data_IF_003714829085
#
_entry.id   IF_003714829085
#
_cell.length_a   1.000
_cell.length_b   1.000
_cell.length_c   1.000
_cell.angle_alpha   90.00
_cell.angle_beta   90.00
_cell.angle_gamma   90.00
#
_symmetry.space_group_name_H-M   'P 1'
#
loop_
_entity.id
_entity.type
_entity.pdbx_description
1 polymer ?
#
# COMPACT_ATOMS: atom_id res chain seq x y z
N UNK A 1 -4.75 11.18 -13.38
CA UNK A 1 -4.74 10.36 -11.60
C UNK A 1 -5.42 8.68 -11.79
N UNK A 2 -4.87 7.62 -11.50
CA UNK A 2 -5.55 6.40 -10.99
C UNK A 2 -6.44 6.42 -9.85
N UNK A 3 -7.58 5.88 -10.13
CA UNK A 3 -8.42 5.84 -8.92
C UNK A 3 -7.74 4.34 -8.32
N UNK A 4 -7.16 3.84 -7.46
CA UNK A 4 -7.30 3.04 -6.88
C UNK A 4 -8.04 2.63 -5.50
N UNK A 5 -8.76 1.22 -5.90
CA UNK A 5 -9.38 0.54 -4.33
C UNK A 5 -8.48 0.18 -3.39
N UNK A 6 -8.50 0.36 -2.30
CA UNK A 6 -8.15 0.34 -1.26
C UNK A 6 -8.76 -0.63 0.42
N UNK A 7 -8.48 -1.91 -0.21
CA UNK A 7 -9.30 -2.37 0.79
C UNK A 7 -8.24 -3.02 1.81
N UNK A 8 -9.57 -3.09 2.77
CA UNK A 8 -8.77 -3.73 4.44
C UNK A 8 -7.47 -4.64 4.13
N UNK A 9 -7.13 -5.91 3.60
CA UNK A 9 -6.33 -6.82 3.48
C UNK A 9 -6.18 -7.32 4.99
N UNK A 10 -4.85 -8.08 4.78
CA UNK A 10 -4.21 -9.03 5.77
C UNK A 10 -3.47 -8.56 6.53
N UNK A 11 -3.89 -7.92 7.72
CA UNK A 11 -2.00 -7.08 8.81
C UNK A 11 -1.41 -8.43 8.99
N UNK A 12 -1.28 -9.69 8.74
CA UNK A 12 -0.38 -10.84 9.40
C UNK A 12 0.42 -11.51 8.44
N UNK A 13 0.28 -10.47 7.30
CA UNK A 13 1.67 -10.70 6.34
C UNK A 13 1.92 -9.71 5.73
N UNK A 14 3.12 -9.43 6.31
CA UNK A 14 4.12 -8.17 6.36
C UNK A 14 4.43 -8.47 5.15
N UNK A 15 5.10 -7.22 3.97
CA UNK A 15 5.83 -6.83 3.02
C UNK A 15 4.51 -7.22 1.87
N UNK A 16 4.51 -7.30 0.58
CA UNK A 16 3.47 -7.39 -0.63
C UNK A 16 3.56 -8.75 -0.72
N UNK A 17 2.40 -8.96 -0.92
CA UNK A 17 1.77 -10.51 -1.02
C UNK A 17 1.22 -10.64 -1.87
N UNK A 18 1.37 -11.38 -2.87
CA UNK A 18 0.34 -11.35 -4.25
C UNK A 18 -0.73 -12.28 -4.11
N UNK A 19 -1.97 -11.80 -4.35
CA UNK A 19 -3.35 -12.74 -4.66
C UNK A 19 -3.94 -12.70 -6.03
N UNK A 20 -4.71 -13.93 -5.47
CA UNK A 20 -5.90 -13.76 -6.49
C UNK A 20 -6.43 -12.87 -6.67
N UNK A 21 -6.38 -11.76 -5.83
CA UNK A 21 -7.37 -10.57 -5.56
C UNK A 21 -6.67 -9.14 -5.50
N UNK A 22 -5.05 -9.51 -6.15
CA UNK A 22 -4.70 -8.12 -6.20
C UNK A 22 -3.62 -8.19 -5.29
N UNK A 23 -2.61 -7.52 -4.75
CA UNK A 23 -1.57 -7.61 -3.80
C UNK A 23 -1.68 -6.46 -2.86
N UNK A 24 -1.68 -7.88 -1.49
CA UNK A 24 -1.55 -7.12 -0.56
C UNK A 24 -0.56 -6.92 0.10
N UNK A 25 -0.67 -5.51 1.08
CA UNK A 25 0.58 -4.80 1.46
C UNK A 25 0.30 -4.60 2.78
N UNK A 26 1.67 -4.80 4.00
CA UNK A 26 1.26 -4.60 5.33
C UNK A 26 2.58 -4.10 5.97
N UNK A 27 2.82 -3.22 6.54
CA UNK A 27 4.17 -2.36 6.73
C UNK A 27 3.68 -2.19 8.53
N UNK A 28 4.77 -2.44 9.31
CA UNK A 28 4.70 -1.91 10.58
C UNK A 28 5.07 -0.48 11.29
N UNK A 29 4.53 -0.06 11.25
CA UNK A 29 5.09 1.70 11.86
C UNK A 29 3.89 2.27 12.77
N UNK A 30 4.84 2.09 14.10
CA UNK A 30 4.21 2.35 14.83
C UNK A 30 3.51 3.34 15.45
N UNK A 31 4.27 4.85 14.94
CA UNK A 31 4.46 5.86 14.91
C UNK A 31 3.76 6.82 14.13
N UNK A 32 3.43 6.40 13.32
CA UNK A 32 2.89 6.65 11.99
C UNK A 32 1.24 7.13 11.84
N UNK A 33 1.43 8.69 11.19
CA UNK A 33 0.34 9.28 11.22
C UNK A 33 -0.46 8.88 9.95
N UNK A 34 0.45 8.62 9.05
CA UNK A 34 -0.28 8.65 7.62
C UNK A 34 0.64 7.81 6.96
N UNK A 35 0.14 6.76 6.17
CA UNK A 35 1.03 5.91 5.26
C UNK A 35 0.17 6.27 3.71
N UNK A 36 1.26 5.75 2.92
CA UNK A 36 0.46 6.05 1.45
C UNK A 36 1.44 5.10 1.05
N UNK A 37 1.28 4.24 -0.29
CA UNK A 37 1.59 3.49 -1.33
C UNK A 37 1.99 4.07 -2.56
N UNK A 38 2.90 4.85 -2.96
CA UNK A 38 3.28 5.58 -4.24
C UNK A 38 3.82 4.04 -5.43
N UNK A 39 3.07 4.08 -6.35
CA UNK A 39 3.27 2.87 -7.75
C UNK A 39 3.45 3.98 -8.53
N UNK A 40 5.06 3.52 -9.43
CA UNK A 40 5.90 3.80 -10.33
C UNK A 40 5.71 3.03 -11.71
N UNK A 41 5.81 3.59 -12.75
CA UNK A 41 5.65 2.56 -13.47
C UNK A 41 7.22 1.82 -14.43
N UNK A 42 8.19 2.60 -13.76
CA UNK A 42 9.22 2.08 -13.73
C UNK A 42 10.48 2.64 -12.78
N UNK A 43 11.43 2.68 -12.74
CA UNK A 43 12.35 2.69 -11.58
C UNK A 43 12.79 4.12 -12.06
N UNK A 44 13.23 4.49 -12.84
CA UNK A 44 13.62 5.55 -13.46
C UNK A 44 12.19 7.09 -13.17
N UNK A 45 10.79 6.14 -13.29
CA UNK A 45 9.79 7.61 -12.85
C UNK A 45 10.02 8.00 -11.45
N UNK A 46 10.43 9.39 -12.03
CA UNK A 46 10.58 10.74 -10.61
C UNK A 46 8.80 10.90 -10.10
N UNK A 47 7.45 10.78 -10.85
CA UNK A 47 6.07 10.51 -10.26
C UNK A 47 5.88 9.53 -10.14
N UNK A 48 5.15 8.97 -9.03
CA UNK A 48 3.88 8.06 -9.09
C UNK A 48 3.14 8.46 -10.54
N UNK A 49 2.15 7.17 -11.02
CA UNK A 49 0.66 7.34 -11.73
C UNK A 49 0.32 6.96 -10.94
N UNK A 50 0.13 6.56 -9.82
CA UNK A 50 -0.80 6.07 -8.81
C UNK A 50 -0.49 5.89 -7.58
N UNK A 51 -1.38 6.49 -6.19
CA UNK A 51 -1.05 6.89 -4.80
C UNK A 51 -2.41 6.15 -4.52
N UNK A 52 -1.96 5.15 -3.82
CA UNK A 52 -3.13 4.63 -2.47
C UNK A 52 -2.64 5.09 -0.50
N UNK A 53 -3.87 6.07 -0.42
CA UNK A 53 -3.76 6.26 0.88
C UNK A 53 -4.42 5.50 1.79
N UNK A 54 -3.76 4.62 3.07
CA UNK A 54 -4.22 4.19 3.66
C UNK A 54 -5.05 5.03 5.05
N UNK A 55 -6.11 4.53 5.18
CA UNK A 55 -6.99 5.02 6.08
C UNK A 55 -6.90 4.26 7.64
N UNK A 56 -6.23 5.52 8.76
CA UNK A 56 -5.99 4.76 9.66
C UNK A 56 -7.41 3.76 10.32
N UNK A 57 -8.48 4.32 10.59
CA UNK A 57 -9.65 3.27 10.58
C UNK A 57 -9.95 1.82 10.25
N UNK A 58 -9.62 1.87 8.67
CA UNK A 58 -9.68 0.79 7.94
C UNK A 58 -8.32 -0.40 8.00
N UNK A 59 -7.84 0.35 7.88
CA UNK A 59 -5.93 0.06 6.98
C UNK A 59 -5.11 -0.16 8.04
N UNK A 60 -5.61 0.28 9.77
CA UNK A 60 -4.11 -0.16 10.70
C UNK A 60 -5.27 -0.97 11.41
N UNK A 61 -4.36 -2.07 11.80
CA UNK A 61 -4.14 -3.05 12.90
C UNK A 61 -3.25 -2.88 14.33
N UNK A 62 -3.70 -2.36 15.16
CA UNK A 62 -1.80 -2.30 16.21
C UNK A 62 -1.26 -1.49 15.35
N UNK A 63 -0.60 -1.96 15.79
CA UNK A 63 0.85 -0.99 14.71
C UNK A 63 1.25 -1.34 13.20
N UNK A 64 0.26 -2.20 12.84
CA UNK A 64 0.78 -2.61 11.22
C UNK A 64 -0.48 -2.09 10.63
N UNK A 65 -0.11 -1.77 9.29
CA UNK A 65 -0.99 -0.83 8.81
C UNK A 65 -1.19 -1.86 7.50
N UNK A 66 -2.16 -2.03 6.55
CA UNK A 66 -2.17 -2.63 5.57
C UNK A 66 -3.65 -2.64 4.57
N UNK A 67 -3.28 -3.31 2.89
CA UNK A 67 -4.67 -2.53 2.60
C UNK A 67 -4.24 -4.08 1.76
N UNK A 68 -5.49 -4.24 0.49
CA UNK A 68 -5.07 -5.31 -0.36
C UNK A 68 -5.75 -4.23 -1.78
N UNK A 69 -4.74 -4.09 -2.55
CA UNK A 69 -4.99 -3.30 -3.54
C UNK A 69 -5.76 -4.16 -4.94
N UNK A 70 -6.79 -4.07 -5.44
CA UNK A 70 -6.53 -5.10 -6.35
C UNK A 70 -6.51 -4.36 -7.59
N UNK A 71 -5.74 -3.48 -7.99
CA UNK A 71 -5.60 -3.08 -9.32
C UNK A 71 -4.12 -2.87 -9.83
N UNK A 72 -3.48 -3.72 -8.45
CA UNK A 72 -1.79 -3.47 -8.77
C UNK A 72 -1.51 -5.25 -9.06
N UNK A 73 -0.58 -4.88 -9.79
CA UNK A 73 -0.25 -6.42 -10.72
C UNK A 73 1.33 -6.49 -9.94
N UNK A 74 1.41 -8.08 -10.58
CA UNK A 74 3.03 -8.61 -10.40
C UNK A 74 3.62 -7.52 -10.87
N UNK A 75 5.18 -7.39 -9.91
CA UNK A 75 6.10 -6.57 -10.57
C UNK A 75 5.86 -5.31 -10.78
N UNK A 76 4.84 -4.35 -10.23
CA UNK A 76 4.48 -3.12 -10.34
C UNK A 76 5.74 -2.62 -8.84
N UNK A 77 6.18 -1.60 -9.65
CA UNK A 77 7.44 -0.37 -8.21
C UNK A 77 6.78 0.20 -7.36
N UNK A 78 6.75 -0.03 -6.56
CA UNK A 78 6.36 0.65 -5.39
C UNK A 78 7.19 1.44 -3.71
N UNK A 79 6.83 2.03 -3.40
CA UNK A 79 7.77 3.08 -2.34
C UNK A 79 6.61 3.63 -1.40
N UNK A 80 6.63 3.17 -0.23
CA UNK A 80 6.04 3.68 1.30
C UNK A 80 5.98 5.19 1.32
N UNK A 81 5.50 5.96 1.76
CA UNK A 81 5.59 7.25 2.03
C UNK A 81 4.97 7.68 3.34
N UNK A 82 5.39 7.76 4.63
CA UNK A 82 4.96 7.36 5.71
C UNK A 82 5.47 8.77 6.44
N UNK A 83 4.17 9.80 7.06
CA UNK A 83 4.29 10.21 8.27
C UNK A 83 3.90 10.57 9.28
N UNK A 84 4.69 10.59 10.37
CA UNK A 84 4.51 10.60 11.81
C UNK A 84 5.31 11.29 12.83
#
# INVERSE_FOLDING_TARGET
>A
MSNLTVLGGDPHRLGATITDNGVNFAIFSRDAVRVLICFFENYNSKTPYAVAELDPAKNRTGDIWHALIPEVKKGSLYLYRIDG
#
